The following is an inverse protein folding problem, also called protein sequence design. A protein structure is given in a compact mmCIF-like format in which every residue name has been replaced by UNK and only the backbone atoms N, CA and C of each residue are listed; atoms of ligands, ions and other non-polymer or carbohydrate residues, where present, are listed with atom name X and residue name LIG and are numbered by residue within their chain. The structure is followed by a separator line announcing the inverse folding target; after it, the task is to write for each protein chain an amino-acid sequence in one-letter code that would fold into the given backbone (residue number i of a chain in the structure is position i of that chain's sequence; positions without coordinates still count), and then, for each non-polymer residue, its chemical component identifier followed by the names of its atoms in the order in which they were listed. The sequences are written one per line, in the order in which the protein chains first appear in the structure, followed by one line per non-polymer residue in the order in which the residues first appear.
data_IF_513908837499
#
_entry.id   IF_513908837499
#
_cell.length_a   1.000
_cell.length_b   1.000
_cell.length_c   1.000
_cell.angle_alpha   90.00
_cell.angle_beta   90.00
_cell.angle_gamma   90.00
#
_symmetry.space_group_name_H-M   'P 1'
#
loop_
_entity.id
_entity.type
_entity.pdbx_description
1 polymer ?
#
# COMPACT_ATOMS: atom_id res chain seq x y z
N UNK A 1 -20.43 3.01 5.53
CA UNK A 1 -20.10 1.74 5.35
C UNK A 1 -18.51 1.91 4.67
N UNK A 2 -18.97 2.49 3.49
CA UNK A 2 -17.22 2.49 2.57
C UNK A 2 -16.01 2.90 3.44
N UNK A 3 -16.18 3.95 4.03
CA UNK A 3 -15.35 4.70 5.01
C UNK A 3 -14.99 3.90 6.12
N UNK A 4 -15.59 3.23 6.42
CA UNK A 4 -15.21 2.21 7.39
C UNK A 4 -14.54 0.76 7.03
N UNK A 5 -14.75 0.48 5.91
CA UNK A 5 -14.29 -0.42 5.12
C UNK A 5 -12.84 -0.19 4.38
N UNK A 6 -12.80 0.84 4.15
CA UNK A 6 -11.58 1.64 3.47
C UNK A 6 -10.56 2.02 4.89
N UNK A 7 -10.93 2.11 5.64
CA UNK A 7 -10.27 2.77 6.74
C UNK A 7 -9.75 1.63 7.49
N UNK A 8 -10.91 0.25 7.64
CA UNK A 8 -10.63 -0.86 8.36
C UNK A 8 -9.17 -1.69 7.66
N UNK A 9 -9.26 -1.71 6.28
CA UNK A 9 -8.37 -2.01 5.04
C UNK A 9 -7.09 -1.37 5.55
N UNK A 10 -6.96 -0.09 5.79
CA UNK A 10 -6.07 0.36 6.42
C UNK A 10 -5.68 0.03 7.08
N UNK A 11 -5.87 0.03 8.02
CA UNK A 11 -5.41 -0.16 9.61
C UNK A 11 -4.54 -1.92 9.57
N UNK A 12 -5.22 -2.48 9.13
CA UNK A 12 -5.25 -3.75 8.26
C UNK A 12 -4.05 -3.97 8.57
N UNK A 13 -3.63 -3.82 7.28
CA UNK A 13 -2.54 -3.27 6.12
C UNK A 13 -1.28 -2.74 6.94
N UNK A 14 -1.96 -1.88 8.05
CA UNK A 14 -0.82 -1.02 8.72
C UNK A 14 -0.21 -2.29 9.90
N UNK A 15 -1.13 -2.64 10.34
CA UNK A 15 -0.52 -3.80 11.48
C UNK A 15 0.26 -4.77 11.22
N UNK A 16 -0.28 -5.56 9.69
CA UNK A 16 0.71 -6.51 8.96
C UNK A 16 1.71 -6.21 8.66
N UNK A 17 2.37 -4.81 8.64
CA UNK A 17 3.71 -3.97 7.71
C UNK A 17 3.98 -4.13 9.25
N UNK A 18 3.33 -4.06 10.38
CA UNK A 18 4.40 -3.50 11.80
C UNK A 18 4.69 -4.91 11.86
N UNK A 19 3.98 -5.97 12.02
CA UNK A 19 4.21 -7.09 11.94
C UNK A 19 5.10 -8.16 11.96
N UNK A 20 4.84 -7.34 10.09
CA UNK A 20 6.25 -8.36 9.00
C UNK A 20 7.65 -7.86 9.31
N UNK A 21 7.52 -6.06 9.57
CA UNK A 21 9.23 -5.94 10.01
C UNK A 21 9.54 -6.54 11.20
N UNK A 22 8.82 -6.97 12.40
CA UNK A 22 9.32 -6.90 13.87
C UNK A 22 9.88 -8.44 12.93
N UNK A 23 8.83 -9.25 12.22
CA UNK A 23 9.31 -10.63 11.91
C UNK A 23 10.98 -10.57 11.29
N UNK A 24 10.63 -9.48 9.97
CA UNK A 24 11.98 -9.59 9.35
C UNK A 24 13.20 -9.05 10.71
N UNK A 25 13.15 -8.29 10.86
CA UNK A 25 13.86 -8.04 12.22
C UNK A 25 13.94 -9.46 13.30
N UNK A 26 13.65 -9.85 13.68
CA UNK A 26 13.84 -11.00 14.69
C UNK A 26 14.42 -12.32 13.28
N UNK A 27 13.69 -12.43 12.45
CA UNK A 27 14.02 -13.28 10.96
C UNK A 27 16.03 -12.80 11.02
N UNK A 28 16.35 -11.84 11.08
CA UNK A 28 18.00 -11.56 11.21
C UNK A 28 18.25 -11.82 12.26
N UNK A 29 18.11 -11.83 13.59
CA UNK A 29 18.80 -12.36 14.73
C UNK A 29 18.56 -13.72 14.75
N UNK A 30 17.74 -14.41 14.15
CA UNK A 30 17.79 -15.77 14.25
C UNK A 30 18.94 -16.71 13.25
N UNK A 31 18.79 -15.80 11.76
CA UNK A 31 19.76 -16.12 11.08
C UNK A 31 21.30 -15.80 11.57
N UNK A 32 21.70 -14.45 12.35
CA UNK A 32 22.93 -14.62 12.99
C UNK A 32 23.60 -15.38 14.14
N UNK A 33 22.30 -16.21 14.39
CA UNK A 33 22.15 -17.01 15.32
C UNK A 33 22.60 -18.84 14.87
N UNK A 34 22.48 -19.08 13.69
CA UNK A 34 22.62 -20.33 13.11
C UNK A 34 23.73 -21.01 12.60
N UNK A 35 24.22 -21.94 13.11
CA UNK A 35 25.52 -22.76 12.17
C UNK A 35 25.29 -22.57 10.58
N UNK A 36 26.34 -21.60 10.34
CA UNK A 36 26.15 -21.83 9.04
C UNK A 36 25.63 -20.10 8.69
N UNK A 37 25.07 -19.21 9.42
CA UNK A 37 24.89 -18.11 9.60
C UNK A 37 25.74 -17.31 9.70
N UNK A 38 25.44 -15.85 9.84
CA UNK A 38 26.13 -14.42 10.09
C UNK A 38 25.91 -13.22 9.61
N UNK A 39 26.87 -12.16 10.06
CA UNK A 39 26.46 -10.76 9.61
C UNK A 39 25.96 -10.86 8.31
N UNK A 40 26.44 -11.11 7.34
CA UNK A 40 26.12 -10.93 6.20
C UNK A 40 25.41 -11.27 5.18
N UNK A 41 24.67 -12.90 5.57
CA UNK A 41 23.34 -13.26 5.50
C UNK A 41 22.14 -12.34 6.19
N UNK A 42 22.07 -12.15 7.60
CA UNK A 42 21.77 -11.18 7.93
C UNK A 42 21.10 -9.90 7.62
N UNK A 43 22.14 -9.06 7.02
CA UNK A 43 22.39 -7.92 6.19
C UNK A 43 21.11 -8.24 4.67
N UNK A 44 21.58 -8.98 4.67
CA UNK A 44 20.86 -9.44 3.00
C UNK A 44 19.32 -9.88 3.39
N UNK A 45 19.18 -10.51 4.81
CA UNK A 45 18.03 -10.49 5.11
C UNK A 45 16.89 -9.02 5.13
N UNK A 46 17.46 -8.64 6.14
CA UNK A 46 17.59 -7.21 6.18
C UNK A 46 16.77 -6.32 5.13
N UNK A 47 17.64 -6.26 4.32
CA UNK A 47 17.67 -5.42 2.84
C UNK A 47 16.54 -6.15 1.79
N UNK A 48 16.43 -7.68 1.62
CA UNK A 48 15.79 -7.91 0.48
C UNK A 48 14.26 -8.07 1.79
N UNK A 49 14.16 -8.23 2.69
CA UNK A 49 12.63 -8.12 3.39
C UNK A 49 12.19 -6.94 3.40
N UNK A 50 12.77 -6.00 3.76
CA UNK A 50 12.76 -4.43 3.48
C UNK A 50 12.16 -4.01 1.93
N UNK A 51 12.93 -4.36 1.09
CA UNK A 51 12.38 -3.85 0.19
C UNK A 51 11.35 -4.97 -0.30
N UNK A 52 11.24 -6.40 -0.01
CA UNK A 52 10.03 -6.72 -0.24
C UNK A 52 8.50 -6.09 0.42
N UNK A 53 9.02 -5.69 1.52
CA UNK A 53 7.99 -5.28 2.27
C UNK A 53 7.66 -4.23 1.65
N UNK A 54 8.44 -3.28 1.62
CA UNK A 54 7.91 -1.99 0.54
C UNK A 54 7.53 -2.00 -0.70
N UNK A 55 7.87 -2.95 -1.42
CA UNK A 55 6.98 -3.38 -2.67
C UNK A 55 5.93 -3.71 -2.68
N UNK A 56 5.35 -4.73 -1.39
CA UNK A 56 4.51 -5.35 -1.07
C UNK A 56 3.40 -3.94 -0.93
N UNK A 57 3.61 -3.56 0.13
CA UNK A 57 2.85 -2.66 0.80
C UNK A 57 2.74 -1.24 0.08
N UNK A 58 3.35 -1.09 -1.37
CA UNK A 58 3.25 -0.17 -2.06
C UNK A 58 2.28 -0.42 -3.34
N UNK A 59 2.41 -1.35 -3.63
CA UNK A 59 0.78 -1.91 -4.61
C UNK A 59 0.17 -1.73 -3.63
N UNK A 60 -0.26 -2.60 -2.63
CA UNK A 60 -1.95 -2.93 -2.03
C UNK A 60 -2.39 -1.27 -2.11
N UNK A 61 -1.42 -0.25 -1.00
CA UNK A 61 -1.49 1.30 -1.61
C UNK A 61 -2.14 2.03 -2.78
N UNK A 62 -1.36 1.84 -3.54
CA UNK A 62 -0.90 2.01 -4.64
C UNK A 62 -2.73 1.93 -6.27
N UNK A 63 -2.91 0.42 -5.34
CA UNK A 63 -3.99 -0.57 -6.06
C UNK A 63 -5.37 0.21 -5.73
N UNK A 64 -5.37 1.09 -4.12
CA UNK A 64 -6.28 1.71 -3.73
C UNK A 64 -6.45 3.15 -4.03
N UNK A 65 -5.46 3.66 -4.30
CA UNK A 65 -4.68 4.98 -4.71
C UNK A 65 -5.44 5.14 -6.28
N UNK A 66 -5.33 3.96 -6.96
CA UNK A 66 -6.03 4.40 -8.38
C UNK A 66 -7.29 3.96 -8.37
N UNK A 67 -7.88 3.34 -7.62
CA UNK A 67 -9.59 3.14 -7.48
C UNK A 67 -9.99 4.46 -6.91
N UNK A 68 -9.83 4.93 -6.13
CA UNK A 68 -10.06 6.19 -5.75
C UNK A 68 -9.93 7.16 -6.40
N UNK A 69 -8.35 7.25 -7.63
CA UNK A 69 -8.62 8.38 -8.83
C UNK A 69 -9.27 8.44 -9.43
N UNK A 70 -9.60 7.25 -10.18
CA UNK A 70 -10.54 6.90 -11.40
C UNK A 70 -12.05 7.17 -11.24
N UNK A 71 -12.72 7.02 -9.23
CA UNK A 71 -13.53 7.00 -9.49
C UNK A 71 -14.06 8.72 -9.45
N UNK A 72 -12.91 9.57 -8.54
CA UNK A 72 -12.97 10.70 -9.04
C UNK A 72 -13.02 11.61 -10.16
N UNK A 73 -12.34 10.83 -10.88
CA UNK A 73 -12.33 11.41 -12.44
C UNK A 73 -13.99 11.21 -13.14
N UNK A 74 -14.56 9.76 -12.83
CA UNK A 74 -15.48 9.47 -13.19
C UNK A 74 -16.53 10.55 -12.43
N UNK A 75 -16.48 11.46 -11.13
CA UNK A 75 -17.30 12.04 -11.09
C UNK A 75 -17.46 13.44 -11.38
N UNK A 76 -16.54 13.18 -11.75
CA UNK A 76 -15.76 14.93 -12.53
C UNK A 76 -16.37 15.25 -13.50
N UNK A 77 -16.47 14.01 -14.49
CA UNK A 77 -16.87 14.08 -15.74
C UNK A 77 -18.45 14.11 -15.54
N UNK A 78 -19.23 13.28 -15.06
CA UNK A 78 -20.42 13.39 -15.15
C UNK A 78 -21.06 14.43 -14.61
N UNK A 79 -20.34 15.49 -13.45
CA UNK A 79 -20.80 16.93 -13.08
C UNK A 79 -20.64 17.98 -14.69
N UNK A 80 -19.30 17.46 -14.87
CA UNK A 80 -19.12 18.70 -16.31
C UNK A 80 -20.26 18.30 -17.47
N UNK A 81 -20.96 17.48 -17.84
CA UNK A 81 -21.42 16.79 -18.46
C UNK A 81 -23.14 17.58 -18.30
N UNK A 82 -23.37 17.34 -16.90
CA UNK A 82 -24.40 17.59 -16.05
C UNK A 82 -24.15 19.09 -16.43
N UNK A 83 -23.61 19.79 -16.61
CA UNK A 83 -23.54 21.24 -16.67
C UNK A 83 -23.35 21.72 -18.20
N UNK A 84 -22.85 21.01 -18.74
CA UNK A 84 -22.88 21.16 -20.41
C UNK A 84 -24.68 21.13 -20.79
N UNK A 85 -25.20 19.63 -20.18
CA UNK A 85 -26.81 20.04 -20.70
C UNK A 85 -27.76 21.00 -20.32
N UNK A 86 -27.21 21.69 -18.84
CA UNK A 86 -27.60 22.85 -18.86
C UNK A 86 -27.87 24.62 -19.41
N UNK A 87 -26.10 24.15 -19.92
CA UNK A 87 -25.98 25.99 -20.88
C UNK A 87 -25.36 24.98 -21.97
N UNK A 88 -26.60 24.71 -22.85
CA UNK A 88 -26.03 23.94 -24.07
C UNK A 88 -24.97 25.31 -25.12
N UNK A 89 -25.31 26.78 -24.99
CA UNK A 89 -24.36 27.50 -25.34
C UNK A 89 -23.58 28.79 -24.61
N UNK A 90 -23.03 28.01 -23.87
CA UNK A 90 -21.66 28.51 -22.96
C UNK A 90 -20.32 28.44 -24.01
N UNK A 91 -20.27 29.14 -24.72
CA UNK A 91 -18.48 29.67 -26.04
C UNK A 91 -18.02 30.56 -24.52
#
# INVERSE_FOLDING_TARGET
MRSFFINSLDWLVNVVVVLAGIGIVIGAFVVMSEPGGGLLPAIGLLLGGFIWLVLLTGFIYLQIGIHSNTRRTAEAVEALLAVQRHNPGGG
#
